data_IF_447573449536
#
_entry.id   IF_447573449536
#
_cell.length_a   1.000
_cell.length_b   1.000
_cell.length_c   1.000
_cell.angle_alpha   90.00
_cell.angle_beta   90.00
_cell.angle_gamma   90.00
#
_symmetry.space_group_name_H-M   'P 1'
#
loop_
_entity.id
_entity.type
_entity.pdbx_description
1 polymer ?
#
# COMPACT_ATOMS: atom_id res chain seq x y z
N UNK A 1 19.71 21.09 2.69
CA UNK A 1 18.14 20.42 2.55
C UNK A 1 17.46 21.64 2.86
N UNK A 2 17.13 22.26 2.02
CA UNK A 2 15.56 23.43 2.08
C UNK A 2 14.44 22.86 2.62
N UNK A 3 13.29 23.50 2.76
CA UNK A 3 12.38 23.12 3.74
C UNK A 3 11.20 23.15 2.16
N UNK A 4 11.42 23.81 0.98
CA UNK A 4 11.44 23.22 -0.48
C UNK A 4 11.61 21.93 -1.07
N UNK A 5 12.44 21.81 -0.48
CA UNK A 5 13.15 19.92 -0.96
C UNK A 5 12.36 19.07 -0.37
N UNK A 6 12.05 18.96 1.25
CA UNK A 6 11.19 18.27 2.29
C UNK A 6 9.87 18.37 1.67
N UNK A 7 8.92 19.75 1.18
CA UNK A 7 7.65 19.92 0.49
C UNK A 7 7.47 18.90 -0.77
N UNK A 8 8.76 18.95 -1.80
CA UNK A 8 8.78 18.07 -2.97
C UNK A 8 8.62 16.86 -2.50
N UNK A 9 10.10 16.13 -1.97
CA UNK A 9 9.62 14.90 -1.76
C UNK A 9 8.65 14.16 -0.83
N UNK A 10 7.82 14.96 0.10
CA UNK A 10 6.25 14.77 0.39
C UNK A 10 5.56 14.67 -0.64
N UNK A 11 5.33 15.71 -1.83
CA UNK A 11 4.68 15.58 -2.66
C UNK A 11 4.69 14.48 -3.60
N UNK A 12 6.19 14.48 -4.11
CA UNK A 12 6.43 13.27 -4.88
C UNK A 12 5.92 11.74 -4.64
N UNK A 13 5.98 11.74 -2.95
CA UNK A 13 5.74 10.05 -2.75
C UNK A 13 4.63 10.20 -1.61
N UNK A 14 3.41 11.16 -2.22
CA UNK A 14 2.11 10.96 -1.15
C UNK A 14 1.40 10.02 -0.81
N UNK A 15 2.00 8.94 -1.98
CA UNK A 15 0.98 7.82 -2.03
C UNK A 15 1.61 6.89 -0.63
N UNK A 16 3.28 7.07 -0.71
CA UNK A 16 3.29 6.78 0.58
C UNK A 16 3.18 6.57 2.07
N UNK A 17 2.71 7.72 2.28
CA UNK A 17 2.08 8.67 3.59
C UNK A 17 0.56 8.90 3.44
N UNK A 18 -0.07 8.34 2.57
CA UNK A 18 -1.44 8.03 1.86
C UNK A 18 -1.66 6.23 2.21
N UNK A 19 -2.75 6.04 3.48
CA UNK A 19 -3.66 5.07 3.57
C UNK A 19 -5.43 5.28 2.62
N UNK A 20 -5.32 4.05 1.89
CA UNK A 20 -6.53 4.07 1.67
C UNK A 20 -7.77 3.27 2.46
N UNK A 21 -8.68 3.55 2.55
CA UNK A 21 -10.15 3.29 3.13
C UNK A 21 -10.24 1.72 2.75
N UNK A 22 -10.32 1.06 3.60
CA UNK A 22 -10.06 -0.89 3.99
C UNK A 22 -11.63 -1.24 4.42
N UNK A 23 -11.82 -2.09 4.08
CA UNK A 23 -13.17 -3.05 4.61
C UNK A 23 -12.90 -4.29 4.87
N UNK A 24 -13.17 -4.83 5.93
CA UNK A 24 -13.00 -6.09 6.14
C UNK A 24 -14.51 -6.35 6.07
N UNK A 25 -14.32 -8.00 5.00
CA UNK A 25 -15.42 -8.43 4.25
C UNK A 25 -15.62 -9.69 4.29
N UNK A 26 -16.70 -10.37 4.24
CA UNK A 26 -16.82 -12.06 3.80
C UNK A 26 -18.04 -11.44 2.82
N UNK A 27 -17.87 -12.85 2.00
CA UNK A 27 -18.30 -12.94 0.74
C UNK A 27 -19.28 -14.48 0.38
N UNK A 28 -20.33 -14.27 -0.63
CA UNK A 28 -21.21 -15.09 -0.94
C UNK A 28 -21.14 -15.35 -2.30
N UNK A 29 -20.52 -16.39 -2.94
CA UNK A 29 -20.73 -16.29 -4.56
C UNK A 29 -21.62 -17.49 -5.41
N UNK A 30 -22.42 -16.88 -6.12
CA UNK A 30 -23.97 -17.49 -6.15
C UNK A 30 -23.71 -17.92 -8.21
N UNK A 31 -24.49 -18.64 -8.93
CA UNK A 31 -24.58 -19.00 -10.29
C UNK A 31 -25.23 -18.30 -11.01
N UNK A 32 -26.14 -17.70 -9.91
CA UNK A 32 -27.76 -16.68 -10.35
C UNK A 32 -28.26 -15.97 -9.08
N UNK A 33 -28.94 -15.10 -9.87
CA UNK A 33 -29.37 -13.82 -9.03
C UNK A 33 -30.51 -14.30 -8.05
N UNK A 34 -31.28 -15.57 -8.52
CA UNK A 34 -32.65 -15.49 -7.77
C UNK A 34 -31.90 -16.63 -6.36
N UNK A 35 -30.99 -17.22 -6.44
CA UNK A 35 -29.88 -17.77 -5.28
C UNK A 35 -29.52 -17.20 -4.50
N UNK A 36 -29.20 -16.08 -5.16
CA UNK A 36 -28.37 -14.99 -4.43
C UNK A 36 -29.47 -13.82 -3.63
N UNK A 37 -30.34 -13.88 -4.19
CA UNK A 37 -31.61 -12.75 -3.78
C UNK A 37 -32.13 -13.94 -2.60
N UNK A 38 -32.25 -15.23 -2.51
CA UNK A 38 -32.91 -16.06 -1.46
C UNK A 38 -31.54 -16.32 -0.60
N UNK A 39 -30.50 -16.23 -0.55
CA UNK A 39 -29.57 -15.72 0.33
C UNK A 39 -29.36 -14.11 0.86
N UNK A 40 -29.42 -13.14 0.46
CA UNK A 40 -30.26 -12.27 0.88
C UNK A 40 -31.59 -12.20 1.75
N UNK A 41 -32.20 -12.76 1.32
CA UNK A 41 -33.48 -12.63 2.39
C UNK A 41 -33.36 -13.03 3.73
N UNK A 42 -32.68 -14.64 3.48
CA UNK A 42 -32.20 -15.13 4.54
C UNK A 42 -31.39 -14.33 5.58
N UNK A 43 -30.19 -13.69 5.10
CA UNK A 43 -29.44 -12.97 6.08
C UNK A 43 -30.26 -11.35 6.41
N UNK A 44 -31.00 -10.85 5.20
CA UNK A 44 -31.76 -9.65 5.98
C UNK A 44 -32.67 -10.14 6.97
N UNK A 45 -33.46 -11.46 7.00
CA UNK A 45 -34.42 -11.54 8.15
C UNK A 45 -33.19 -12.35 9.48
N UNK A 46 -32.11 -12.37 9.77
CA UNK A 46 -31.61 -12.79 11.08
C UNK A 46 -30.63 -13.62 11.01
N UNK A 47 -30.76 -14.34 9.46
CA UNK A 47 -29.79 -15.73 9.99
C UNK A 47 -28.15 -15.28 9.77
N UNK A 48 -27.32 -15.89 10.35
CA UNK A 48 -25.96 -15.55 10.16
C UNK A 48 -25.45 -15.84 8.84
N UNK A 49 -24.73 -15.13 8.62
CA UNK A 49 -23.96 -15.16 7.45
C UNK A 49 -23.57 -16.12 7.09
N UNK A 50 -22.44 -16.49 7.60
CA UNK A 50 -21.87 -18.20 7.60
C UNK A 50 -22.86 -19.09 7.46
N UNK A 51 -23.40 -18.92 8.72
CA UNK A 51 -24.86 -20.87 8.52
C UNK A 51 -25.58 -20.41 7.34
N UNK A 52 -26.09 -19.15 6.89
CA UNK A 52 -26.28 -19.24 5.20
C UNK A 52 -25.31 -20.23 4.26
N UNK A 53 -24.22 -19.26 4.35
CA UNK A 53 -23.27 -19.59 3.39
C UNK A 53 -22.76 -21.53 3.51
N UNK A 54 -23.11 -21.94 4.95
CA UNK A 54 -22.35 -23.12 5.06
C UNK A 54 -23.91 -24.27 4.38
N UNK A 55 -25.20 -23.68 4.71
CA UNK A 55 -26.08 -24.39 4.29
C UNK A 55 -26.80 -24.11 2.28
N UNK A 56 -26.47 -22.74 1.88
CA UNK A 56 -26.46 -23.03 0.79
C UNK A 56 -25.34 -23.31 -0.45
N UNK A 57 -24.06 -23.17 0.21
CA UNK A 57 -23.01 -23.58 -0.47
C UNK A 57 -21.88 -24.27 -0.03
N UNK A 58 -22.30 -24.67 1.14
CA UNK A 58 -21.07 -25.65 1.68
C UNK A 58 -19.97 -25.21 2.40
N UNK A 59 -20.14 -23.49 2.24
CA UNK A 59 -18.84 -23.41 2.38
C UNK A 59 -18.33 -23.12 4.53
N UNK A 60 -17.10 -22.72 4.64
CA UNK A 60 -16.28 -23.14 5.85
C UNK A 60 -16.40 -21.35 5.86
N UNK A 61 -16.09 -20.95 7.44
CA UNK A 61 -15.81 -19.45 7.57
C UNK A 61 -14.84 -19.10 6.72
N UNK A 62 -13.70 -19.46 6.45
CA UNK A 62 -12.55 -19.33 5.70
C UNK A 62 -12.74 -19.22 4.34
N UNK A 63 -13.77 -20.09 3.83
CA UNK A 63 -13.97 -19.77 2.38
C UNK A 63 -14.91 -18.39 2.29
N UNK A 64 -15.62 -17.80 3.01
CA UNK A 64 -16.48 -17.05 2.73
C UNK A 64 -15.72 -15.57 3.26
N UNK A 65 -14.31 -15.45 3.81
CA UNK A 65 -13.99 -14.76 4.39
C UNK A 65 -13.01 -14.15 3.02
N UNK A 66 -13.15 -12.93 3.04
CA UNK A 66 -12.35 -12.23 1.79
C UNK A 66 -11.08 -10.94 2.57
N UNK A 67 -10.85 -10.69 3.67
CA UNK A 67 -10.21 -9.82 4.29
C UNK A 67 -10.33 -8.71 4.17
N UNK A 68 -9.36 -8.01 4.34
CA UNK A 68 -9.25 -6.23 4.51
C UNK A 68 -9.16 -6.37 2.64
N UNK A 69 -10.15 -5.61 2.07
CA UNK A 69 -10.07 -5.12 0.64
C UNK A 69 -9.74 -3.46 0.47
N UNK A 70 -9.69 -2.87 -0.09
CA UNK A 70 -9.30 -1.55 -0.49
C UNK A 70 -10.43 -1.46 -2.04
N UNK A 71 -11.12 -0.53 -2.28
CA UNK A 71 -11.69 -0.83 -3.46
C UNK A 71 -10.75 -0.68 -5.17
N UNK A 72 -9.68 -0.78 -4.43
CA UNK A 72 -9.02 -0.90 -6.20
C UNK A 72 -9.12 -2.46 -5.91
N UNK A 73 -8.85 -3.18 -4.99
CA UNK A 73 -8.89 -4.73 -5.06
C UNK A 73 -10.60 -5.42 -5.59
N UNK A 74 -11.10 -4.77 -5.49
CA UNK A 74 -12.52 -5.08 -5.95
C UNK A 74 -13.00 -4.61 -7.07
N UNK A 75 -13.31 -5.82 -8.01
CA UNK A 75 -14.43 -5.05 -9.45
C UNK A 75 -15.40 -4.20 -9.51
N UNK A 76 -15.54 -3.44 -10.18
CA UNK A 76 -16.61 -2.52 -10.93
C UNK A 76 -17.70 -2.46 -9.74
N UNK A 77 -19.22 -3.08 -10.61
CA UNK A 77 -20.26 -3.43 -9.04
C UNK A 77 -19.96 -3.82 -7.77
N UNK A 78 -19.43 -5.17 -7.87
CA UNK A 78 -18.99 -5.36 -6.62
C UNK A 78 -18.24 -4.13 -5.61
N UNK A 79 -17.18 -3.69 -5.89
CA UNK A 79 -16.57 -2.74 -5.10
C UNK A 79 -17.47 -1.39 -4.91
N UNK A 80 -18.29 -1.21 -5.97
CA UNK A 80 -19.25 -0.02 -5.87
C UNK A 80 -20.06 -0.77 -4.41
N UNK A 81 -20.89 -1.36 -4.36
CA UNK A 81 -21.97 -2.21 -3.74
C UNK A 81 -21.16 -2.21 -2.08
N UNK A 82 -19.34 -2.57 -1.82
CA UNK A 82 -19.11 -2.71 -0.90
C UNK A 82 -18.98 -1.56 -0.28
N UNK A 83 -18.46 -0.72 -1.25
CA UNK A 83 -17.79 0.62 -0.62
C UNK A 83 -19.20 1.89 -0.45
N UNK A 84 -20.48 1.58 -0.78
CA UNK A 84 -21.86 2.07 -0.14
C UNK A 84 -22.05 1.69 0.94
N UNK A 85 -21.99 0.25 1.13
CA UNK A 85 -22.35 0.03 2.42
C UNK A 85 -21.74 0.40 3.81
N UNK A 86 -22.90 0.40 4.84
CA UNK A 86 -22.09 0.45 6.23
C UNK A 86 -21.63 -0.59 7.16
N UNK A 87 -21.21 0.00 7.65
CA UNK A 87 -20.16 -1.20 8.88
C UNK A 87 -21.70 -1.75 9.10
N UNK A 88 -21.20 -3.43 9.30
CA UNK A 88 -22.60 -4.58 9.52
C UNK A 88 -23.70 -4.36 8.47
N UNK A 89 -23.54 -3.72 7.45
CA UNK A 89 -24.33 -4.02 5.87
C UNK A 89 -23.90 -5.06 5.21
N UNK A 90 -24.91 -5.12 4.75
CA UNK A 90 -24.83 -6.49 3.60
C UNK A 90 -25.02 -5.65 2.34
N UNK A 91 -24.42 -5.68 1.18
CA UNK A 91 -24.02 -5.08 0.35
C UNK A 91 -24.53 -6.27 -1.30
N UNK A 92 -24.61 -5.86 -1.68
CA UNK A 92 -25.62 -6.63 -3.02
C UNK A 92 -26.65 -7.22 -3.20
N UNK A 93 -26.93 -8.27 -3.47
CA UNK A 93 -26.41 -8.81 -4.94
C UNK A 93 -25.78 -8.17 -6.24
N UNK A 94 -24.38 -8.29 -6.29
CA UNK A 94 -23.21 -7.85 -7.27
C UNK A 94 -23.28 -9.06 -8.34
N UNK A 95 -23.49 -8.31 -9.53
CA UNK A 95 -22.79 -9.15 -10.95
C UNK A 95 -21.06 -8.78 -11.26
N UNK A 96 -20.52 -10.15 -11.21
CA UNK A 96 -19.15 -9.77 -11.82
C UNK A 96 -18.64 -10.85 -12.82
N UNK A 97 -17.68 -11.32 -13.37
CA UNK A 97 -17.39 -12.19 -14.31
C UNK A 97 -17.42 -13.30 -13.51
N UNK A 98 -17.29 -13.51 -11.63
CA UNK A 98 -16.96 -14.98 -11.50
C UNK A 98 -18.70 -15.25 -10.77
N UNK A 99 -19.64 -14.64 -10.83
CA UNK A 99 -20.63 -14.81 -10.59
C UNK A 99 -21.80 -13.65 -9.95
N UNK A 100 -22.46 -14.08 -9.16
CA UNK A 100 -23.15 -12.95 -8.09
C UNK A 100 -22.81 -13.44 -6.53
N UNK A 101 -22.04 -11.99 -6.48
CA UNK A 101 -21.97 -11.83 -5.01
C UNK A 101 -22.73 -11.01 -3.90
N UNK A 102 -22.66 -11.67 -2.85
CA UNK A 102 -23.25 -11.20 -2.12
C UNK A 102 -22.11 -11.26 -0.85
N UNK A 103 -22.03 -9.63 -0.10
CA UNK A 103 -20.80 -9.75 0.59
C UNK A 103 -21.79 -9.10 2.19
N UNK A 104 -21.23 -8.73 3.25
CA UNK A 104 -21.04 -8.14 4.07
C UNK A 104 -19.84 -7.22 4.52
N UNK A 105 -20.03 -6.19 4.88
CA UNK A 105 -19.23 -5.51 5.29
C UNK A 105 -18.54 -5.79 7.14
N UNK A 106 -17.78 -6.24 7.50
CA UNK A 106 -18.01 -6.18 9.33
C UNK A 106 -16.92 -5.28 10.01
N UNK A 107 -16.11 -4.10 9.26
CA UNK A 107 -15.42 -3.34 9.85
C UNK A 107 -15.29 -2.24 8.75
N UNK A 108 -14.97 -1.15 9.02
CA UNK A 108 -14.43 0.21 7.61
C UNK A 108 -13.68 0.61 8.56
N UNK A 109 -12.41 0.59 8.02
CA UNK A 109 -11.03 1.19 8.59
C UNK A 109 -11.06 2.45 7.40
N UNK A 110 -11.04 3.54 8.21
CA UNK A 110 -11.13 4.76 7.44
C UNK A 110 -9.24 5.21 6.54
N UNK A 111 -9.54 5.87 5.89
CA UNK A 111 -8.12 5.97 5.13
C UNK A 111 -7.91 7.19 5.97
N UNK A 112 -6.34 7.68 5.37
CA UNK A 112 -5.79 9.16 6.24
C UNK A 112 -4.41 9.36 5.02
N UNK A 113 -3.85 10.40 5.66
CA UNK A 113 -2.86 11.20 4.95
C UNK A 113 -1.79 11.66 6.21
N UNK A 114 -1.29 10.68 6.07
CA UNK A 114 0.05 11.20 7.22
C UNK A 114 0.44 12.38 6.85
N UNK A 115 0.27 13.72 7.72
CA UNK A 115 0.79 14.80 7.28
C UNK A 115 2.19 15.42 7.00
N UNK A 116 2.65 16.24 6.17
CA UNK A 116 4.03 16.58 6.22
C UNK A 116 4.66 16.90 7.34
N UNK A 117 3.82 17.32 8.60
CA UNK A 117 4.64 17.54 9.50
C UNK A 117 4.93 16.12 10.80
N UNK A 118 4.34 15.61 10.32
CA UNK A 118 4.68 14.12 11.14
C UNK A 118 5.82 13.43 10.28
N UNK A 119 5.91 13.34 9.14
CA UNK A 119 6.81 12.71 8.66
C UNK A 119 8.37 13.20 7.81
N UNK A 120 8.14 15.22 8.56
CA UNK A 120 8.89 15.59 8.05
C UNK A 120 11.05 14.97 8.46
N UNK A 121 10.75 14.78 9.99
CA UNK A 121 12.16 14.65 10.12
C UNK A 121 12.57 13.30 9.25
N UNK A 122 11.56 12.26 8.96
CA UNK A 122 11.80 11.03 8.03
C UNK A 122 12.34 11.24 6.65
N UNK A 123 11.42 12.54 6.14
CA UNK A 123 11.92 12.51 4.53
C UNK A 123 13.28 13.18 4.88
N UNK A 124 13.62 14.31 5.64
CA UNK A 124 14.73 15.34 6.10
C UNK A 124 16.13 13.87 6.21
N UNK A 125 15.90 13.06 6.92
CA UNK A 125 16.64 11.94 7.11
C UNK A 125 17.08 11.54 5.77
N UNK A 126 16.07 10.90 5.35
CA UNK A 126 15.81 10.44 3.53
C UNK A 126 17.28 11.13 2.83
N UNK A 127 16.14 12.38 2.55
CA UNK A 127 17.34 13.42 1.66
C UNK A 127 18.51 13.39 1.88
N UNK A 128 19.06 13.72 3.28
CA UNK A 128 20.53 13.53 3.49
C UNK A 128 20.96 12.54 3.09
N UNK A 129 20.21 11.72 3.32
CA UNK A 129 21.25 10.46 3.17
C UNK A 129 21.68 9.84 1.79
N UNK A 130 20.48 10.54 0.68
CA UNK A 130 20.46 10.51 -0.71
C UNK A 130 21.72 11.98 -0.83
N UNK A 131 21.75 12.52 -0.37
CA UNK A 131 22.51 13.90 -0.98
C UNK A 131 24.18 13.22 -0.43
N UNK A 132 24.27 12.57 0.63
CA UNK A 132 25.14 11.61 1.39
C UNK A 132 26.25 10.95 0.07
N UNK A 133 24.70 9.93 -0.32
CA UNK A 133 25.19 8.98 -1.32
C UNK A 133 25.96 9.70 -2.61
N UNK A 134 25.01 10.34 -3.08
CA UNK A 134 25.28 10.99 -4.68
C UNK A 134 26.83 12.25 -4.24
N UNK A 135 26.97 12.38 -3.16
CA UNK A 135 28.31 12.95 -2.90
C UNK A 135 29.47 12.10 -3.05
N UNK A 136 29.40 11.00 -2.22
CA UNK A 136 30.40 10.13 -2.34
C UNK A 136 30.49 9.16 -4.01
N UNK A 137 29.47 9.40 -4.49
CA UNK A 137 29.31 8.75 -6.19
C UNK A 137 30.28 10.16 -7.05
N UNK A 138 30.21 11.26 -7.11
CA UNK A 138 30.83 12.02 -7.20
C UNK A 138 31.88 12.44 -6.78
N UNK A 139 32.51 12.11 -5.16
CA UNK A 139 34.02 11.46 -5.37
C UNK A 139 34.57 10.65 -5.75
N UNK A 140 34.31 9.49 -5.62
CA UNK A 140 34.51 7.94 -6.30
C UNK A 140 34.81 8.42 -8.00
N UNK A 141 33.79 8.94 -8.32
CA UNK A 141 33.93 9.31 -10.03
C UNK A 141 35.32 10.26 -10.34
N UNK A 142 35.33 11.28 -9.26
CA UNK A 142 36.66 12.56 -9.22
C UNK A 142 37.70 11.90 -9.27
N UNK A 143 37.84 10.87 -7.91
CA UNK A 143 39.19 10.22 -7.73
C UNK A 143 39.61 9.16 -8.94
N UNK A 144 38.89 8.22 -9.66
CA UNK A 144 38.60 7.48 -10.70
C UNK A 144 39.39 8.48 -11.89
N UNK A 145 38.60 9.53 -12.40
CA UNK A 145 39.02 9.99 -13.33
C UNK A 145 40.49 11.01 -13.21
N UNK A 146 40.88 11.16 -11.72
CA UNK A 146 42.50 11.84 -11.77
C UNK A 146 43.05 10.44 -11.96
N UNK A 147 43.20 9.48 -11.22
CA UNK A 147 43.88 8.11 -11.56
C UNK A 147 44.07 7.67 -12.80
N UNK A 148 42.81 8.11 -13.97
CA UNK A 148 43.29 7.43 -15.17
C UNK A 148 43.99 8.79 -16.04
N UNK A 149 43.68 9.78 -15.39
CA UNK A 149 44.39 10.93 -15.72
C UNK A 149 46.14 10.97 -15.95
N UNK A 150 46.49 9.94 -14.90
CA UNK A 150 47.95 9.93 -14.27
C UNK A 150 48.05 10.51 -13.17
N UNK A 151 47.46 10.88 -12.38
CA UNK A 151 47.37 11.26 -10.89
C UNK A 151 48.28 10.17 -10.11
N UNK A 152 48.59 10.31 -8.99
CA UNK A 152 49.40 9.94 -7.64
C UNK A 152 48.36 9.65 -6.88
N UNK A 153 47.56 8.33 -6.22
CA UNK A 153 46.71 8.19 -5.24
C UNK A 153 46.63 9.38 -4.45
N UNK A 154 47.87 10.01 -3.80
CA UNK A 154 47.84 11.13 -2.83
C UNK A 154 47.44 12.12 -3.14
N UNK A 155 47.89 12.70 -4.86
CA UNK A 155 46.94 13.56 -5.62
C UNK A 155 45.98 13.67 -5.95
N UNK A 156 45.09 12.66 -6.47
CA UNK A 156 44.00 12.06 -6.23
C UNK A 156 43.25 12.71 -5.15
N UNK A 157 43.73 11.92 -3.81
CA UNK A 157 43.01 12.14 -2.93
C UNK A 157 42.91 13.81 -2.07
N UNK A 158 44.02 14.09 -2.38
CA UNK A 158 43.89 15.59 -1.92
C UNK A 158 42.97 16.68 -3.06
N UNK A 159 43.02 16.17 -3.97
CA UNK A 159 41.99 16.94 -4.78
C UNK A 159 40.61 17.10 -4.40
N UNK A 160 40.14 15.89 -3.28
CA UNK A 160 38.75 15.81 -3.52
C UNK A 160 38.69 16.32 -1.92
N UNK A 161 39.85 16.55 -1.20
CA UNK A 161 39.84 17.08 0.03
C UNK A 161 39.55 15.48 1.34
N UNK A 162 40.05 14.57 0.56
CA UNK A 162 40.33 13.20 1.47
C UNK A 162 41.77 13.17 2.32
N UNK A 163 41.46 12.24 3.10
CA UNK A 163 43.14 11.13 3.60
C UNK A 163 43.36 9.99 3.34
N UNK A 164 44.84 10.30 2.82
CA UNK A 164 45.64 8.40 2.55
C UNK A 164 45.82 8.03 4.13
N UNK A 165 45.58 7.05 4.64
CA UNK A 165 46.10 6.64 5.40
C UNK A 165 47.04 5.24 5.35
N UNK A 166 48.23 5.40 5.28
CA UNK A 166 49.10 3.91 4.86
C UNK A 166 49.02 2.84 6.52
N UNK A 167 48.48 1.62 6.38
CA UNK A 167 48.49 0.91 7.31
C UNK A 167 50.30 0.52 7.56
N UNK A 168 51.40 1.22 8.36
CA UNK A 168 51.98 0.04 8.18
C UNK A 168 51.83 -1.19 9.16
N UNK A 169 52.64 -2.50 8.92
CA UNK A 169 52.87 -3.75 9.58
C UNK A 169 53.33 -3.57 10.84
#
# INVERSE_FOLDING_TARGET
>A
ISDSAIEIAYADRLDEFTTSESRRVRQMVFDDMDTAQTALSRVSGGEDFAAVASDMLGWSEDDITLGLVTRSDLEGAVGDAVFDAGAGEVAGPAESVFGVHLLVVDEIIEGGETSLDEVREDILATLRLEAATDLIYNKVNELEDKIASGATLDEAFASINGKVFTLTD
#
